data_IF_820969457332
#
_entry.id   IF_820969457332
#
_cell.length_a   1.000
_cell.length_b   1.000
_cell.length_c   1.000
_cell.angle_alpha   90.00
_cell.angle_beta   90.00
_cell.angle_gamma   90.00
#
_symmetry.space_group_name_H-M   'P 1'
#
loop_
_entity.id
_entity.type
_entity.pdbx_description
1 polymer ?
#
# COMPACT_ATOMS: atom_id res chain seq x y z
N UNK A 1 11.00 8.56 -27.05
CA UNK A 1 10.48 7.57 -27.88
C UNK A 1 9.16 7.17 -26.80
N UNK A 2 8.62 7.15 -26.86
CA UNK A 2 6.86 6.91 -26.14
C UNK A 2 6.71 5.49 -26.04
N UNK A 3 7.28 4.67 -25.13
CA UNK A 3 6.68 3.47 -25.10
C UNK A 3 5.23 3.45 -24.20
N UNK A 4 4.57 3.73 -25.00
CA UNK A 4 2.66 2.78 -24.79
C UNK A 4 2.67 1.77 -23.84
N UNK A 5 2.78 1.52 -22.28
CA UNK A 5 2.87 0.24 -21.52
C UNK A 5 1.44 0.37 -22.17
N UNK A 6 1.12 -1.19 -23.30
CA UNK A 6 -0.07 -1.87 -23.06
C UNK A 6 -0.28 -2.12 -21.72
N UNK A 7 -1.05 -2.31 -20.77
CA UNK A 7 -1.45 -2.99 -20.00
C UNK A 7 -2.03 -4.73 -20.67
N UNK A 8 -1.70 -5.79 -19.69
CA UNK A 8 -1.81 -7.25 -20.33
C UNK A 8 -3.16 -7.20 -20.07
N UNK A 9 -3.69 -7.56 -21.26
CA UNK A 9 -4.42 -8.43 -21.60
C UNK A 9 -5.27 -8.76 -20.47
N UNK A 10 -6.15 -8.36 -19.50
CA UNK A 10 -6.94 -8.68 -18.80
C UNK A 10 -7.04 -8.21 -17.01
N UNK A 11 -6.78 -6.73 -17.09
CA UNK A 11 -6.95 -6.22 -16.11
C UNK A 11 -7.04 -5.02 -16.62
N UNK A 12 -8.47 -4.56 -16.12
CA UNK A 12 -9.45 -3.28 -16.53
C UNK A 12 -8.64 -2.23 -15.31
N UNK A 13 -7.62 -1.83 -15.23
CA UNK A 13 -7.56 -0.23 -14.82
C UNK A 13 -8.29 0.69 -15.88
N UNK A 14 -9.11 1.40 -14.50
CA UNK A 14 -9.50 2.50 -15.25
C UNK A 14 -8.65 3.20 -16.43
N UNK A 15 -9.20 3.35 -17.05
CA UNK A 15 -8.42 4.78 -17.98
C UNK A 15 -7.95 6.09 -17.56
N UNK A 16 -9.36 6.56 -16.49
CA UNK A 16 -8.80 8.05 -15.29
C UNK A 16 -7.65 7.62 -14.59
N UNK A 17 -7.52 6.16 -14.28
CA UNK A 17 -6.66 5.84 -13.21
C UNK A 17 -4.92 6.05 -13.91
N UNK A 18 -4.98 5.25 -14.79
CA UNK A 18 -3.94 4.89 -16.23
C UNK A 18 -3.70 6.19 -16.75
N UNK A 19 -4.18 7.14 -16.74
CA UNK A 19 -3.94 8.09 -16.67
C UNK A 19 -3.08 9.40 -16.11
N UNK A 20 -3.86 9.14 -14.60
CA UNK A 20 -3.03 9.72 -13.40
C UNK A 20 -1.92 9.33 -13.00
N UNK A 21 -2.10 8.10 -13.55
CA UNK A 21 -0.52 7.20 -13.13
C UNK A 21 0.58 7.90 -14.29
N UNK A 22 0.37 7.88 -15.24
CA UNK A 22 1.14 7.80 -16.61
C UNK A 22 1.89 9.63 -16.53
N UNK A 23 0.92 10.23 -15.96
CA UNK A 23 1.07 11.40 -16.28
C UNK A 23 2.22 12.21 -14.43
N UNK A 24 1.59 11.08 -13.34
CA UNK A 24 2.73 11.41 -12.28
C UNK A 24 3.90 10.57 -12.26
N UNK A 25 3.85 9.54 -13.42
CA UNK A 25 5.79 9.31 -13.85
C UNK A 25 5.84 10.13 -14.66
N UNK A 26 5.75 10.51 -15.50
CA UNK A 26 6.22 11.23 -16.60
C UNK A 26 7.02 12.69 -15.59
N UNK A 27 6.00 13.37 -14.63
CA UNK A 27 6.72 14.39 -14.06
C UNK A 27 7.75 13.83 -13.24
N UNK A 28 7.80 12.91 -12.40
CA UNK A 28 8.74 12.24 -11.69
C UNK A 28 10.21 11.69 -12.33
N UNK A 29 9.92 11.38 -13.60
CA UNK A 29 11.04 10.99 -15.00
C UNK A 29 11.58 12.42 -15.61
N UNK A 30 10.52 13.37 -15.08
CA UNK A 30 11.30 15.00 -16.03
C UNK A 30 12.07 15.68 -14.63
N UNK A 31 11.90 15.47 -13.35
CA UNK A 31 12.80 15.27 -12.34
C UNK A 31 14.08 14.43 -12.53
N UNK A 32 13.81 13.24 -12.63
CA UNK A 32 14.86 12.08 -11.52
C UNK A 32 15.73 11.79 -13.24
N UNK A 33 15.98 11.85 -14.59
CA UNK A 33 16.11 11.92 -15.74
C UNK A 33 17.54 11.88 -15.16
N UNK A 34 18.35 13.26 -15.12
CA UNK A 34 19.52 12.50 -14.65
C UNK A 34 20.18 11.76 -13.68
N UNK A 35 19.16 11.20 -12.70
CA UNK A 35 19.81 10.51 -11.82
C UNK A 35 19.76 8.58 -12.06
N UNK A 36 18.85 8.97 -13.57
CA UNK A 36 18.58 6.94 -14.18
C UNK A 36 18.16 6.42 -13.21
N UNK A 37 16.57 7.32 -13.17
CA UNK A 37 15.20 6.34 -11.96
C UNK A 37 14.57 4.73 -12.52
N UNK A 38 14.41 3.36 -12.14
CA UNK A 38 14.04 2.58 -12.39
C UNK A 38 12.15 2.96 -11.14
N UNK A 39 11.16 2.98 -11.94
CA UNK A 39 9.88 3.59 -10.95
C UNK A 39 9.30 1.97 -11.43
N UNK A 40 8.65 1.36 -9.71
CA UNK A 40 7.79 0.48 -10.19
C UNK A 40 6.09 1.24 -9.50
N UNK A 41 5.19 0.12 -9.65
CA UNK A 41 3.91 0.21 -9.04
C UNK A 41 3.53 -1.04 -8.21
N UNK A 42 3.38 -1.00 -6.88
CA UNK A 42 2.86 -2.67 -6.11
C UNK A 42 1.79 -2.07 -5.62
N UNK A 43 1.40 -2.68 -4.65
CA UNK A 43 -0.06 -2.83 -3.65
C UNK A 43 -0.94 -3.11 -4.52
N UNK A 44 -1.96 -2.83 -3.86
CA UNK A 44 -3.19 -2.14 -4.74
C UNK A 44 -3.36 -2.57 -6.27
N UNK A 45 -3.04 -1.54 -6.60
CA UNK A 45 -3.29 -1.66 -7.83
C UNK A 45 -2.63 -2.47 -8.26
N UNK A 46 -1.58 -3.16 -8.40
CA UNK A 46 -0.48 -4.17 -9.04
C UNK A 46 -1.17 -5.57 -8.68
N UNK A 47 -2.28 -5.52 -7.61
CA UNK A 47 -2.60 -6.64 -7.09
C UNK A 47 -4.25 -6.79 -7.76
N UNK A 48 -4.66 -5.62 -8.62
CA UNK A 48 -6.10 -5.64 -9.08
C UNK A 48 -6.78 -5.30 -8.21
N UNK A 49 -6.75 -5.09 -6.98
CA UNK A 49 -7.56 -4.50 -6.02
C UNK A 49 -7.29 -3.05 -5.56
N UNK A 50 -7.47 -2.18 -6.29
CA UNK A 50 -6.96 -0.39 -6.40
C UNK A 50 -9.06 -0.76 -6.16
N UNK A 51 -9.51 0.58 -4.92
CA UNK A 51 -10.49 1.21 -4.92
C UNK A 51 -10.50 2.53 -4.47
N UNK A 52 -10.46 3.25 -5.14
CA UNK A 52 -11.35 4.46 -5.68
C UNK A 52 -11.54 5.28 -3.89
N UNK A 53 -10.82 6.22 -3.01
CA UNK A 53 -11.57 6.34 -1.92
C UNK A 53 -11.15 5.86 -0.64
N UNK A 54 -10.46 4.98 -1.07
CA UNK A 54 -9.96 3.88 -0.01
C UNK A 54 -8.39 3.61 -0.36
N UNK A 55 -8.24 2.82 -1.49
CA UNK A 55 -6.81 2.40 -1.94
C UNK A 55 -5.39 3.54 -2.26
N UNK A 56 -4.54 3.43 -1.86
CA UNK A 56 -3.11 4.45 -1.72
C UNK A 56 -2.89 3.44 -3.42
N UNK A 57 -1.85 4.50 -4.12
CA UNK A 57 -1.26 4.16 -5.40
C UNK A 57 0.39 3.74 -5.07
N UNK A 58 0.52 3.39 -4.88
CA UNK A 58 1.99 2.30 -4.04
C UNK A 58 3.03 2.81 -5.26
N UNK A 59 4.09 3.61 -5.58
CA UNK A 59 5.41 3.80 -6.22
C UNK A 59 6.20 3.57 -5.29
N UNK A 60 7.62 2.88 -5.87
CA UNK A 60 8.99 2.66 -5.59
C UNK A 60 9.51 3.59 -6.95
N UNK A 61 10.62 4.52 -6.62
CA UNK A 61 11.35 4.69 -7.26
C UNK A 61 12.68 4.93 -6.84
N UNK A 62 13.40 3.80 -7.82
CA UNK A 62 14.79 3.34 -7.22
C UNK A 62 15.88 3.92 -8.26
N UNK A 63 16.51 5.33 -7.69
CA UNK A 63 17.96 5.91 -8.32
C UNK A 63 18.86 5.33 -9.11
N UNK A 64 20.47 5.09 -9.75
CA UNK A 64 21.52 4.65 -9.95
C UNK A 64 22.50 6.06 -9.39
N UNK A 65 21.98 6.91 -8.95
CA UNK A 65 22.69 7.86 -9.01
C UNK A 65 21.65 9.20 -7.41
N UNK A 66 22.49 9.74 -6.70
CA UNK A 66 22.31 10.38 -5.57
C UNK A 66 21.24 11.15 -5.94
N UNK A 67 19.71 11.67 -5.57
CA UNK A 67 18.86 12.69 -5.75
C UNK A 67 19.53 13.53 -4.94
N UNK A 68 19.44 14.74 -5.80
CA UNK A 68 19.70 15.83 -5.28
C UNK A 68 19.00 16.64 -4.73
N UNK A 69 19.35 17.62 -3.38
CA UNK A 69 18.40 18.43 -2.65
C UNK A 69 17.27 19.52 -4.20
N UNK A 70 17.92 19.76 -4.64
CA UNK A 70 16.68 20.56 -5.91
C UNK A 70 16.13 19.02 -6.27
N UNK A 71 16.62 18.14 -6.56
CA UNK A 71 14.94 17.08 -6.98
C UNK A 71 14.54 16.65 -5.91
N UNK A 72 14.67 16.42 -4.64
CA UNK A 72 14.13 16.46 -3.84
C UNK A 72 13.22 17.03 -3.82
N UNK A 73 13.55 18.10 -3.40
CA UNK A 73 12.67 19.85 -3.18
C UNK A 73 11.70 19.85 -4.12
N UNK A 74 11.92 19.39 -5.58
CA UNK A 74 10.93 19.68 -6.39
C UNK A 74 10.13 18.24 -6.42
N UNK A 75 10.37 17.77 -5.85
CA UNK A 75 9.61 15.92 -5.71
C UNK A 75 8.54 15.89 -4.93
N UNK A 76 8.94 17.15 -3.37
CA UNK A 76 8.01 17.22 -2.70
C UNK A 76 7.24 18.15 -2.74
N UNK A 77 7.36 19.41 -3.81
CA UNK A 77 6.48 20.28 -4.27
C UNK A 77 5.19 19.75 -5.35
N UNK A 78 6.49 18.64 -6.00
CA UNK A 78 5.03 17.93 -7.20
C UNK A 78 3.74 17.34 -6.66
N UNK A 79 4.21 16.11 -5.54
CA UNK A 79 2.82 16.21 -4.72
C UNK A 79 2.29 17.30 -4.38
N UNK A 80 2.31 18.52 -3.60
CA UNK A 80 2.31 19.41 -3.18
C UNK A 80 1.42 20.24 -4.02
N UNK A 81 1.50 20.77 -5.20
CA UNK A 81 0.86 21.31 -6.71
C UNK A 81 -0.37 20.36 -7.08
N UNK A 82 -0.24 18.76 -7.18
CA UNK A 82 -0.97 17.61 -8.07
C UNK A 82 -2.38 17.56 -7.22
N UNK A 83 -2.08 18.21 -5.58
CA UNK A 83 -3.25 17.59 -4.84
C UNK A 83 -4.46 18.76 -4.76
N UNK A 84 -4.55 20.00 -4.71
CA UNK A 84 -4.89 21.11 -4.32
C UNK A 84 -5.92 21.44 -5.28
N UNK A 85 -6.80 21.42 -6.25
CA UNK A 85 -7.89 21.57 -6.63
C UNK A 85 -8.89 20.96 -6.87
N UNK A 86 -9.67 21.26 -5.90
CA UNK A 86 -11.68 20.83 -5.84
C UNK A 86 -11.93 21.60 -7.21
N UNK A 87 -12.96 20.75 -7.77
CA UNK A 87 -12.43 19.37 -8.21
C UNK A 87 -11.26 18.94 -8.77
N UNK A 88 -10.11 18.54 -7.77
CA UNK A 88 -8.99 18.25 -8.40
C UNK A 88 -9.31 16.35 -9.03
N UNK A 89 -8.02 15.73 -9.73
CA UNK A 89 -7.86 14.78 -9.96
C UNK A 89 -7.69 13.82 -8.44
N UNK A 90 -8.87 13.08 -8.40
CA UNK A 90 -9.40 12.42 -7.16
C UNK A 90 -7.96 11.24 -6.97
N UNK A 91 -7.21 10.67 -8.10
CA UNK A 91 -6.18 10.28 -7.99
C UNK A 91 -4.56 10.49 -7.21
N UNK A 92 -4.71 11.76 -7.61
CA UNK A 92 -3.44 12.63 -7.09
C UNK A 92 -3.07 12.54 -5.69
N UNK A 93 -4.22 12.28 -4.38
CA UNK A 93 -3.71 12.70 -3.59
C UNK A 93 -3.86 11.23 -2.97
N UNK A 94 -3.68 9.48 -3.59
CA UNK A 94 -3.34 8.43 -3.30
C UNK A 94 -1.79 8.27 -3.80
N UNK A 95 -1.24 8.80 -4.69
CA UNK A 95 0.12 8.22 -4.76
C UNK A 95 0.76 8.18 -3.36
N UNK A 96 1.34 7.26 -2.75
CA UNK A 96 2.08 6.73 -1.93
C UNK A 96 3.62 6.46 -2.36
N UNK A 97 4.62 6.27 -1.70
CA UNK A 97 5.70 5.26 -1.80
C UNK A 97 7.14 6.41 -1.61
N UNK A 98 8.50 5.64 -1.66
CA UNK A 98 9.71 6.12 -1.35
C UNK A 98 10.34 6.45 -2.83
N UNK A 99 11.60 7.35 -2.87
CA UNK A 99 12.24 7.43 -4.34
C UNK A 99 13.62 7.91 -3.17
N UNK A 100 14.54 6.92 -3.36
CA UNK A 100 16.38 6.75 -3.09
C UNK A 100 16.80 6.25 -3.98
N UNK A 101 18.38 5.75 -3.78
CA UNK A 101 19.00 5.79 -4.33
C UNK A 101 18.93 3.80 -4.17
N UNK A 102 19.07 3.17 -5.15
CA UNK A 102 19.44 1.51 -5.36
C UNK A 102 20.12 1.01 -4.26
N UNK A 103 20.92 1.66 -3.79
CA UNK A 103 22.64 1.05 -3.02
C UNK A 103 21.84 1.39 -2.07
N UNK A 104 21.44 2.39 -1.32
CA UNK A 104 20.27 3.06 0.15
C UNK A 104 19.19 1.74 0.33
N UNK A 105 18.80 1.89 -0.97
CA UNK A 105 17.22 1.08 -0.58
C UNK A 105 18.06 -0.78 -0.08
N UNK A 106 18.89 -1.03 -0.77
CA UNK A 106 19.51 -2.63 -0.53
C UNK A 106 20.38 -2.19 0.81
N UNK A 107 21.01 -1.49 1.21
CA UNK A 107 21.97 -1.36 2.65
C UNK A 107 21.05 -1.11 3.41
N UNK A 108 19.66 -0.58 3.73
CA UNK A 108 18.47 -0.34 4.65
C UNK A 108 19.12 1.10 5.29
N UNK A 109 20.26 1.84 4.70
CA UNK A 109 20.99 2.99 5.61
C UNK A 109 19.93 4.68 4.18
N UNK A 110 19.43 4.16 4.23
CA UNK A 110 19.24 5.75 3.22
C UNK A 110 20.03 7.12 4.12
N UNK A 111 20.59 7.79 2.80
CA UNK A 111 21.06 9.28 3.50
C UNK A 111 19.44 10.07 3.26
N UNK A 112 18.86 10.06 2.20
CA UNK A 112 18.44 10.69 1.56
C UNK A 112 17.04 9.94 0.95
N UNK A 113 15.77 10.15 1.19
CA UNK A 113 14.24 9.41 0.66
C UNK A 113 13.84 10.62 0.61
N UNK A 114 13.23 11.07 -0.70
CA UNK A 114 11.33 11.88 -0.77
C UNK A 114 10.44 10.72 -0.76
N UNK A 115 10.05 10.84 0.57
CA UNK A 115 8.62 10.28 1.49
C UNK A 115 7.58 10.90 0.50
N UNK A 116 6.53 10.05 -0.04
CA UNK A 116 4.55 10.16 0.02
C UNK A 116 3.80 9.64 1.01
N UNK A 117 3.08 10.09 1.45
CA UNK A 117 2.14 8.94 2.61
C UNK A 117 1.54 9.83 2.74
N UNK A 118 0.47 8.91 3.68
CA UNK A 118 -0.88 9.88 4.35
C UNK A 118 0.10 10.96 5.21
N UNK A 119 0.75 10.43 5.95
CA UNK A 119 1.32 11.91 6.85
C UNK A 119 2.02 13.26 6.17
N UNK A 120 1.53 13.16 4.84
CA UNK A 120 2.30 13.79 4.18
C UNK A 120 3.49 13.61 3.13
N UNK A 121 4.22 14.72 2.44
CA UNK A 121 5.29 14.76 1.64
C UNK A 121 6.48 15.09 2.78
N UNK A 122 8.01 14.50 2.83
CA UNK A 122 8.99 15.11 2.91
C UNK A 122 10.38 14.27 2.48
N UNK A 123 11.71 14.98 2.48
CA UNK A 123 12.50 14.67 2.72
C UNK A 123 12.97 13.47 3.85
N UNK A 124 13.62 12.53 4.20
CA UNK A 124 14.15 11.95 5.37
C UNK A 124 15.13 10.98 4.93
N UNK A 125 15.95 10.95 5.91
CA UNK A 125 17.35 9.85 6.12
C UNK A 125 16.68 8.14 6.49
N UNK A 126 15.27 8.04 6.90
CA UNK A 126 14.78 6.98 7.19
C UNK A 126 13.78 6.64 5.75
N UNK A 127 13.48 5.40 5.43
CA UNK A 127 12.18 4.48 4.82
C UNK A 127 12.42 2.80 4.97
N UNK A 128 11.09 2.77 5.51
CA UNK A 128 11.11 1.48 5.19
C UNK A 128 9.82 0.61 4.68
N UNK A 129 10.43 -0.76 4.44
CA UNK A 129 9.97 -1.03 3.04
C UNK A 129 9.86 -2.85 3.30
N UNK A 130 8.94 -3.19 4.16
CA UNK A 130 8.61 -4.67 4.86
C UNK A 130 8.72 -5.55 3.92
N UNK A 131 8.50 -6.81 4.47
CA UNK A 131 8.47 -7.75 3.63
C UNK A 131 7.52 -8.20 2.65
N UNK A 132 5.94 -7.63 3.12
CA UNK A 132 4.89 -7.56 2.16
C UNK A 132 5.18 -6.52 1.17
N UNK A 133 5.95 -5.54 1.74
CA UNK A 133 5.85 -4.70 0.14
C UNK A 133 6.84 -5.42 -0.73
N UNK A 134 8.08 -5.75 -0.24
CA UNK A 134 8.70 -6.71 -1.00
C UNK A 134 8.40 -7.68 -1.91
N UNK A 135 7.51 -8.52 -1.25
CA UNK A 135 7.04 -9.44 -1.72
C UNK A 135 5.74 -8.94 -3.25
N UNK A 136 4.93 -8.10 -2.22
CA UNK A 136 4.25 -7.90 -3.64
C UNK A 136 4.71 -6.80 -4.69
N UNK A 137 5.92 -6.18 -4.78
CA UNK A 137 6.97 -5.82 -5.79
C UNK A 137 7.80 -6.85 -6.79
N UNK A 138 7.86 -7.88 -5.87
CA UNK A 138 8.64 -9.14 -6.65
C UNK A 138 7.57 -9.95 -7.48
N UNK A 139 6.46 -10.31 -6.75
CA UNK A 139 5.29 -11.19 -7.31
C UNK A 139 4.42 -10.44 -8.60
N UNK A 140 4.28 -9.09 -8.04
CA UNK A 140 3.41 -8.67 -8.96
C UNK A 140 3.25 -7.07 -9.37
N UNK A 141 4.60 -7.06 -8.79
CA UNK A 141 4.84 -5.25 -9.07
C UNK A 141 5.28 -4.71 -10.35
N UNK A 142 4.82 -4.05 -11.32
CA UNK A 142 4.73 -3.52 -13.14
C UNK A 142 5.84 -2.46 -13.04
N UNK A 143 7.20 -3.09 -13.85
CA UNK A 143 7.73 -1.73 -14.21
C UNK A 143 6.88 -0.69 -14.99
N UNK A 144 7.06 0.35 -14.47
CA UNK A 144 6.42 2.15 -15.11
C UNK A 144 7.82 2.77 -16.05
N UNK A 145 8.65 2.49 -15.93
CA UNK A 145 9.85 3.40 -15.94
C UNK A 145 11.00 2.80 -15.93
N UNK A 146 11.93 2.82 -16.21
CA UNK A 146 13.79 2.66 -16.90
C UNK A 146 14.35 1.28 -16.90
N UNK A 147 15.08 0.25 -15.95
CA UNK A 147 15.20 -0.73 -16.09
C UNK A 147 14.67 -1.48 -15.59
N UNK A 148 14.61 -3.09 -15.35
CA UNK A 148 14.07 -3.80 -14.28
C UNK A 148 14.86 -4.41 -13.52
N UNK A 149 15.50 -3.89 -12.38
CA UNK A 149 16.43 -4.08 -11.44
C UNK A 149 15.81 -5.27 -10.20
N UNK A 150 14.68 -5.60 -10.15
CA UNK A 150 13.98 -6.53 -9.47
C UNK A 150 14.78 -8.04 -9.21
N UNK A 151 15.58 -7.97 -10.43
CA UNK A 151 16.64 -9.38 -10.04
C UNK A 151 17.79 -9.37 -8.90
N UNK A 152 17.91 -8.44 -8.70
CA UNK A 152 18.87 -7.81 -7.60
C UNK A 152 18.92 -7.65 -6.14
N UNK A 153 16.70 -8.21 -6.17
CA UNK A 153 16.27 -7.96 -4.71
C UNK A 153 16.39 -9.55 -4.22
N UNK A 154 16.10 -9.64 -2.96
CA UNK A 154 15.67 -10.90 -2.39
C UNK A 154 14.34 -11.03 -1.94
N UNK A 155 13.79 -12.22 -2.13
CA UNK A 155 12.83 -12.72 -2.17
C UNK A 155 12.32 -13.04 -0.46
N UNK A 156 11.90 -11.93 0.52
CA UNK A 156 11.48 -12.54 1.51
C UNK A 156 11.26 -13.63 2.12
N UNK A 157 11.97 -14.64 3.10
CA UNK A 157 12.02 -15.13 3.85
C UNK A 157 10.39 -15.39 4.43
N UNK A 158 9.79 -16.51 4.84
CA UNK A 158 8.87 -17.25 5.59
C UNK A 158 9.29 -16.44 7.05
N UNK A 159 9.90 -16.08 7.93
CA UNK A 159 10.40 -15.81 8.66
C UNK A 159 10.84 -14.09 8.89
N UNK A 160 11.15 -13.99 7.75
CA UNK A 160 10.69 -12.04 7.46
C UNK A 160 9.36 -11.79 7.50
N UNK A 161 8.28 -12.77 6.60
CA UNK A 161 6.81 -12.45 7.02
C UNK A 161 6.33 -12.24 7.93
N UNK A 162 6.66 -13.14 8.87
CA UNK A 162 6.26 -13.79 10.49
C UNK A 162 6.78 -12.69 11.26
N UNK A 163 7.93 -12.56 11.02
CA UNK A 163 8.36 -11.02 11.83
C UNK A 163 7.66 -9.79 11.59
N UNK A 164 7.25 -9.48 10.40
CA UNK A 164 6.19 -8.52 10.22
C UNK A 164 4.68 -8.54 10.29
N UNK A 165 4.60 -9.92 10.50
CA UNK A 165 3.03 -10.13 10.49
C UNK A 165 3.05 -9.75 12.27
N UNK A 166 4.00 -10.59 12.97
CA UNK A 166 4.01 -10.17 14.88
C UNK A 166 4.45 -8.07 14.84
N UNK A 167 4.46 -7.55 14.16
CA UNK A 167 4.80 -6.36 14.18
C UNK A 167 3.30 -5.36 13.64
N UNK A 168 3.03 -6.26 12.87
CA UNK A 168 1.37 -5.72 12.67
C UNK A 168 0.45 -5.84 13.29
N UNK A 169 0.48 -7.38 13.86
CA UNK A 169 -0.18 -7.35 15.83
C UNK A 169 -0.12 -6.56 16.35
N UNK A 170 1.50 -6.50 16.82
CA UNK A 170 1.76 -5.80 17.52
C UNK A 170 1.18 -4.10 17.81
N UNK A 171 1.11 -3.26 16.36
CA UNK A 171 0.18 -2.70 15.90
C UNK A 171 -1.05 -2.86 16.19
N UNK A 172 -1.72 -3.93 16.04
CA UNK A 172 -3.12 -3.50 15.79
C UNK A 172 -3.44 -3.64 17.43
N UNK A 173 -2.99 -4.62 18.16
CA UNK A 173 -3.25 -4.78 19.44
C UNK A 173 -2.58 -3.27 20.55
N UNK A 174 -2.13 -2.22 19.88
CA UNK A 174 -1.57 -1.30 20.36
C UNK A 174 -3.02 0.10 20.01
N UNK A 175 -3.34 0.29 18.47
CA UNK A 175 -4.06 1.26 18.23
C UNK A 175 -5.03 0.72 17.63
N UNK A 176 -5.69 -0.48 17.48
CA UNK A 176 -7.11 -1.08 17.26
C UNK A 176 -8.07 -0.98 18.22
N UNK A 177 -7.53 -0.33 19.74
CA UNK A 177 -8.01 -0.77 21.08
C UNK A 177 -9.26 0.53 21.12
N UNK A 178 -9.18 1.77 20.35
CA UNK A 178 -10.22 2.50 20.12
C UNK A 178 -10.40 2.72 18.53
N UNK A 179 -11.31 2.98 18.29
CA UNK A 179 -11.57 3.05 16.68
C UNK A 179 -12.74 4.24 16.48
N UNK A 180 -12.26 4.86 15.20
CA UNK A 180 -13.34 6.08 15.19
C UNK A 180 -13.84 5.76 14.40
N UNK A 181 -14.86 7.04 13.70
CA UNK A 181 -15.81 7.35 12.22
C UNK A 181 -14.84 7.67 11.23
N UNK A 182 -14.12 6.42 11.16
CA UNK A 182 -13.40 6.58 9.64
C UNK A 182 -13.48 5.32 8.77
N UNK A 183 -13.16 5.04 7.32
CA UNK A 183 -13.14 4.06 6.88
C UNK A 183 -11.52 3.27 7.80
N UNK A 184 -10.70 4.02 7.82
CA UNK A 184 -9.63 3.61 8.23
C UNK A 184 -10.00 2.05 9.73
N UNK A 185 -10.74 2.55 10.17
CA UNK A 185 -10.94 1.38 11.31
C UNK A 185 -11.34 -0.08 10.71
N UNK A 186 -12.32 0.14 9.07
CA UNK A 186 -12.49 -1.02 8.93
C UNK A 186 -11.41 -1.81 8.38
N UNK A 187 -10.27 -1.24 8.26
CA UNK A 187 -8.92 -1.82 7.35
C UNK A 187 -8.18 -2.50 8.13
N UNK A 188 -8.45 -2.72 9.98
CA UNK A 188 -7.73 -3.50 11.13
C UNK A 188 -8.20 -5.04 10.44
N UNK A 189 -9.73 -5.18 10.35
CA UNK A 189 -10.23 -6.27 10.04
C UNK A 189 -9.63 -7.07 8.63
N UNK A 190 -9.49 -6.44 7.60
CA UNK A 190 -9.10 -6.88 6.59
C UNK A 190 -7.40 -7.11 6.37
N UNK A 191 -7.13 -6.75 7.58
CA UNK A 191 -5.07 -6.59 7.55
C UNK A 191 -4.90 -7.82 8.41
N UNK A 192 -5.99 -8.44 9.26
CA UNK A 192 -5.81 -9.50 10.19
C UNK A 192 -6.22 -10.72 9.50
N UNK A 193 -7.17 -10.48 8.46
CA UNK A 193 -7.62 -11.75 7.26
C UNK A 193 -6.36 -11.93 6.51
N UNK A 194 -5.67 -10.64 6.10
CA UNK A 194 -4.19 -11.07 5.67
C UNK A 194 -3.17 -11.40 6.28
N UNK A 195 -2.67 -10.58 7.57
CA UNK A 195 -1.44 -11.54 8.02
C UNK A 195 -2.18 -13.03 8.00
N UNK A 196 -3.11 -13.63 8.83
CA UNK A 196 -3.58 -14.85 9.44
C UNK A 196 -3.28 -15.72 7.29
N UNK A 197 -4.08 -15.43 6.60
CA UNK A 197 -3.55 -15.84 5.19
C UNK A 197 -1.67 -16.01 4.97
N UNK A 198 -1.33 -14.93 5.26
CA UNK A 198 0.03 -15.08 5.17
C UNK A 198 1.14 -16.03 6.15
N UNK A 199 0.42 -16.10 7.06
CA UNK A 199 1.24 -17.00 8.37
C UNK A 199 0.98 -18.56 7.31
N UNK A 200 -0.80 -18.90 7.01
CA UNK A 200 -0.42 -19.83 7.22
C UNK A 200 -0.10 -20.70 5.74
N UNK A 201 0.54 -19.61 4.57
CA UNK A 201 1.03 -19.96 2.84
C UNK A 201 2.02 -19.29 3.06
N UNK A 202 2.51 -18.44 3.49
CA UNK A 202 3.69 -18.12 3.41
C UNK A 202 4.04 -16.93 2.15
N UNK A 203 2.29 -16.48 1.38
CA UNK A 203 1.97 -15.60 0.22
C UNK A 203 1.34 -14.34 0.69
N UNK A 204 1.74 -13.57 0.14
CA UNK A 204 0.69 -11.96 0.28
C UNK A 204 -0.47 -12.08 -0.97
N UNK A 205 -1.61 -12.13 -0.47
CA UNK A 205 -2.66 -11.44 -1.29
C UNK A 205 -2.98 -10.37 -0.82
N UNK A 206 -4.42 -9.91 -1.94
CA UNK A 206 -5.29 -8.49 -2.32
C UNK A 206 -5.92 -8.50 -0.81
N UNK A 207 -6.08 -7.49 0.13
CA UNK A 207 -6.93 -7.40 0.94
C UNK A 207 -8.11 -7.81 0.88
N UNK A 208 -9.34 -7.60 -0.42
CA UNK A 208 -10.33 -8.07 -0.43
C UNK A 208 -10.40 -9.68 -0.75
N UNK A 209 -9.24 -10.17 -1.31
CA UNK A 209 -9.00 -11.38 -1.32
C UNK A 209 -9.04 -12.52 -0.05
N UNK A 210 -8.17 -11.74 0.73
CA UNK A 210 -7.98 -12.17 2.07
C UNK A 210 -9.03 -12.54 3.16
N UNK A 211 -9.92 -11.27 2.78
CA UNK A 211 -11.21 -11.20 3.79
C UNK A 211 -12.06 -12.24 3.49
N UNK A 212 -12.41 -12.54 2.01
CA UNK A 212 -13.07 -13.28 1.59
C UNK A 212 -12.78 -14.51 1.51
N UNK A 213 -11.70 -14.96 1.53
CA UNK A 213 -10.79 -16.32 1.98
C UNK A 213 -10.94 -16.51 3.61
N UNK A 214 -11.33 -15.12 4.63
CA UNK A 214 -11.15 -15.35 5.88
C UNK A 214 -12.66 -16.03 6.71
N UNK A 215 -13.19 -15.29 6.00
CA UNK A 215 -14.59 -15.69 5.97
C UNK A 215 -15.50 -17.22 5.40
N UNK A 216 -14.74 -17.69 4.07
CA UNK A 216 -15.12 -19.17 3.73
C UNK A 216 -14.11 -19.92 4.84
N UNK A 217 -13.58 -19.81 5.70
CA UNK A 217 -12.51 -20.14 6.52
C UNK A 217 -12.93 -20.11 7.90
N UNK A 218 -14.43 -19.62 8.37
CA UNK A 218 -14.73 -19.44 9.64
C UNK A 218 -13.70 -18.86 10.38
N UNK A 219 -12.71 -17.96 10.12
CA UNK A 219 -11.75 -17.67 11.16
C UNK A 219 -11.96 -16.36 11.61
N UNK A 220 -13.24 -15.35 11.00
CA UNK A 220 -13.22 -14.47 12.10
C UNK A 220 -14.43 -14.59 12.96
N UNK A 221 -14.74 -14.25 14.31
CA UNK A 221 -15.12 -14.26 15.84
C UNK A 221 -16.66 -13.39 15.26
N UNK A 222 -16.55 -12.62 14.57
CA UNK A 222 -17.48 -11.53 13.92
C UNK A 222 -17.74 -11.16 12.58
N UNK A 223 -18.17 -12.18 12.26
CA UNK A 223 -18.46 -12.36 10.69
C UNK A 223 -19.13 -11.04 10.00
N UNK A 224 -20.52 -10.47 10.52
CA UNK A 224 -20.90 -8.89 9.99
C UNK A 224 -20.00 -8.17 10.01
N UNK A 225 -19.15 -7.72 11.11
CA UNK A 225 -18.06 -6.92 10.92
C UNK A 225 -16.83 -7.00 9.78
N UNK A 226 -16.78 -8.35 9.53
CA UNK A 226 -15.69 -8.87 8.36
C UNK A 226 -16.50 -8.51 7.49
N UNK A 227 -17.64 -9.10 7.05
CA UNK A 227 -18.59 -8.81 5.76
C UNK A 227 -18.81 -6.98 5.69
N UNK A 228 -19.05 -6.41 6.55
CA UNK A 228 -19.17 -4.81 6.73
C UNK A 228 -17.90 -4.39 6.07
N UNK A 229 -16.44 -4.77 6.47
CA UNK A 229 -15.84 -4.19 6.41
C UNK A 229 -15.05 -4.31 4.43
N UNK A 230 -15.61 -5.84 4.31
CA UNK A 230 -15.31 -5.70 3.16
C UNK A 230 -16.00 -5.28 1.95
N UNK A 231 -17.48 -5.13 2.56
CA UNK A 231 -18.76 -4.48 1.41
C UNK A 231 -18.66 -3.00 1.27
N UNK A 232 -17.79 -1.95 2.56
CA UNK A 232 -17.07 -0.58 2.81
C UNK A 232 -15.75 -0.68 1.55
N UNK A 233 -15.00 -1.70 1.75
CA UNK A 233 -13.63 -1.80 1.07
C UNK A 233 -14.13 -1.66 -0.80
N UNK A 234 -14.81 -2.85 -1.21
CA UNK A 234 -15.42 -2.95 -2.03
C UNK A 234 -16.29 -1.86 -3.11
N UNK A 235 -16.56 -1.01 -1.99
CA UNK A 235 -17.40 0.18 -3.01
C UNK A 235 -17.49 1.63 -1.94
N UNK A 236 -15.94 1.77 -1.02
CA UNK A 236 -15.91 3.04 -0.70
C UNK A 236 -16.84 3.94 -0.73
N UNK A 237 -16.78 4.88 -2.57
CA UNK A 237 -17.95 5.64 -2.34
C UNK A 237 -19.41 5.63 -2.65
N UNK A 238 -19.97 4.20 -1.85
CA UNK A 238 -21.20 4.16 -2.27
C UNK A 238 -21.21 4.43 -0.65
N UNK A 239 -20.32 4.62 0.54
CA UNK A 239 -20.32 4.53 1.81
C UNK A 239 -19.92 5.91 2.23
N UNK A 240 -18.96 6.59 1.32
CA UNK A 240 -18.60 7.92 1.57
C UNK A 240 -19.19 9.05 2.46
N UNK A 241 -20.43 8.68 2.10
CA UNK A 241 -21.40 9.88 3.19
C UNK A 241 -22.98 8.91 3.81
N UNK A 242 -22.06 8.13 4.75
CA UNK A 242 -23.36 6.93 5.14
C UNK A 242 -22.84 7.22 6.34
N UNK A 243 -23.79 7.71 7.11
CA UNK A 243 -23.69 7.89 8.40
C UNK A 243 -23.43 6.91 9.78
N UNK A 244 -24.44 5.72 8.98
CA UNK A 244 -24.67 4.91 9.94
C UNK A 244 -22.94 3.58 9.72
N UNK A 245 -22.69 3.62 8.57
CA UNK A 245 -21.33 3.20 8.23
C UNK A 245 -20.38 4.02 9.53
N UNK A 246 -20.34 4.60 9.34
CA UNK A 246 -19.21 6.17 10.38
C UNK A 246 -18.99 5.70 11.49
N UNK A 247 -20.78 5.47 12.25
CA UNK A 247 -21.30 4.95 13.34
C UNK A 247 -20.60 3.61 13.43
N UNK A 248 -20.88 2.69 12.33
CA UNK A 248 -20.54 1.23 12.90
C UNK A 248 -18.67 1.35 13.00
N UNK A 249 -18.28 1.68 12.46
CA UNK A 249 -16.71 2.12 12.11
C UNK A 249 -16.27 1.96 13.64
N UNK A 250 -16.90 3.23 14.59
CA UNK A 250 -16.84 3.62 16.06
C UNK A 250 -16.84 2.66 16.38
N UNK A 251 -17.73 1.59 16.76
CA UNK A 251 -18.00 0.29 17.74
C UNK A 251 -16.92 -1.08 16.95
N UNK A 252 -15.84 -0.49 16.45
CA UNK A 252 -15.51 -2.31 15.89
C UNK A 252 -14.02 -2.26 17.32
N UNK A 253 -14.13 -1.71 17.38
CA UNK A 253 -12.49 -1.92 18.85
C UNK A 253 -12.75 -3.67 19.12
N UNK A 254 -13.64 -3.89 19.37
CA UNK A 254 -13.94 -5.43 20.52
C UNK A 254 -13.90 -6.15 19.17
N UNK A 255 -15.12 -6.25 18.31
CA UNK A 255 -14.76 -6.96 17.08
C UNK A 255 -12.85 -7.20 16.62
N UNK A 256 -12.51 -6.07 16.35
CA UNK A 256 -11.24 -6.12 15.97
C UNK A 256 -10.01 -7.08 16.56
N UNK A 257 -10.36 -6.96 18.06
CA UNK A 257 -9.55 -7.34 19.31
C UNK A 257 -9.61 -8.84 19.22
N UNK A 258 -11.22 -9.01 19.22
CA UNK A 258 -11.36 -10.60 18.92
C UNK A 258 -10.67 -11.04 18.21
N UNK A 259 -10.70 -10.23 16.87
CA UNK A 259 -10.06 -10.94 15.32
C UNK A 259 -8.90 -11.29 15.50
N UNK A 260 -7.92 -10.37 16.44
CA UNK A 260 -6.80 -10.40 16.86
C UNK A 260 -6.17 -11.29 17.73
N UNK A 261 -7.24 -12.26 18.40
CA UNK A 261 -7.06 -13.12 19.59
C UNK A 261 -6.92 -14.76 18.43
N UNK A 262 -7.59 -14.34 17.14
CA UNK A 262 -7.30 -15.73 16.38
C UNK A 262 -5.83 -15.53 15.70
N UNK A 263 -5.56 -13.88 15.47
CA UNK A 263 -4.24 -14.17 14.80
C UNK A 263 -2.80 -14.25 15.98
N UNK A 264 -3.00 -13.55 17.08
CA UNK A 264 -2.45 -14.40 17.96
C UNK A 264 -2.05 -15.73 18.23
N UNK A 265 -3.11 -16.69 18.34
CA UNK A 265 -2.94 -18.05 18.43
C UNK A 265 -1.92 -18.72 17.10
N UNK A 266 -2.31 -18.03 15.56
CA UNK A 266 -1.77 -18.07 14.23
C UNK A 266 -0.16 -18.10 14.58
N UNK A 267 0.08 -17.49 15.62
CA UNK A 267 1.53 -16.70 15.89
C UNK A 267 2.03 -17.52 16.99
N UNK A 268 1.61 -18.19 17.60
CA UNK A 268 1.68 -18.80 18.68
C UNK A 268 2.53 -18.38 19.84
N UNK A 269 2.31 -17.15 19.90
CA UNK A 269 2.36 -16.25 21.48
C UNK A 269 1.48 -16.87 22.14
N UNK A 270 1.91 -16.91 23.10
CA UNK A 270 1.78 -18.04 24.56
C UNK A 270 1.69 -16.14 25.72
#
# INVERSE_FOLDING_TARGET
MYFMFRCMEGNMVNDELQRAIDMMIQHIVDILAPSSPSIYLYGSVALDDFKLGWSDIDVLTLTKKQITEAQAQQLVELRQTMMPEEPGDPYYRSFEGGMLTFDAFLSKEPDRVVYWGTSGQRISDRYAFDSFCMAELLESGILLFGNDIRRHLKTPTYDELYNDVKRHYGTIRQYARQTGRIFYSFGWLLDIARCIYTLRTGKIIAKTIAAEWALNNDLCPDVDALETALSVRQNPLKYKNDSKIFDYAETLAEPIQRFADVLEKELNIE
#
